data_IF_527499613454
#
_entry.id   IF_527499613454
#
_cell.length_a   1.000
_cell.length_b   1.000
_cell.length_c   1.000
_cell.angle_alpha   90.00
_cell.angle_beta   90.00
_cell.angle_gamma   90.00
#
_symmetry.space_group_name_H-M   'P 1'
#
loop_
_entity.id
_entity.type
_entity.pdbx_description
1 polymer ?
#
# COMPACT_ATOMS: atom_id res chain seq x y z
N UNK A 1 39.43 38.43 36.13
CA UNK A 1 38.48 36.98 35.24
C UNK A 1 37.76 37.91 34.64
N UNK A 2 37.53 37.50 33.30
CA UNK A 2 37.14 37.86 31.98
C UNK A 2 35.42 36.77 31.80
N UNK A 3 34.31 37.98 32.16
CA UNK A 3 33.10 36.59 32.12
C UNK A 3 32.74 36.63 30.77
N UNK A 4 33.25 37.06 29.60
CA UNK A 4 33.14 36.67 28.17
C UNK A 4 34.21 35.47 27.56
N UNK A 5 34.79 35.33 28.27
CA UNK A 5 35.41 33.90 28.19
C UNK A 5 34.84 32.30 28.55
N UNK A 6 33.70 32.92 29.67
CA UNK A 6 33.05 31.67 29.94
C UNK A 6 31.48 31.68 29.16
N UNK A 7 30.92 32.23 28.51
CA UNK A 7 29.69 32.37 27.71
C UNK A 7 30.18 31.56 26.41
N UNK A 8 31.55 32.24 25.81
CA UNK A 8 31.74 30.81 24.40
C UNK A 8 32.27 29.98 24.45
N UNK A 9 33.03 29.27 25.68
CA UNK A 9 32.58 28.50 25.90
C UNK A 9 31.83 27.35 26.35
N UNK A 10 30.75 28.04 26.80
CA UNK A 10 29.56 27.48 27.21
C UNK A 10 28.33 26.91 25.34
N UNK A 11 28.54 27.73 25.12
CA UNK A 11 28.01 28.09 23.83
C UNK A 11 28.65 26.80 22.67
N UNK A 12 29.74 27.08 22.44
CA UNK A 12 30.54 25.87 21.87
C UNK A 12 30.53 24.24 22.59
N UNK A 13 30.40 24.02 24.08
CA UNK A 13 30.23 23.11 25.05
C UNK A 13 28.85 22.41 24.10
N UNK A 14 27.54 23.31 24.03
CA UNK A 14 26.09 23.14 23.59
C UNK A 14 25.97 22.47 22.16
N UNK A 15 27.07 23.47 21.35
CA UNK A 15 26.89 23.36 20.18
C UNK A 15 27.52 21.73 19.38
N UNK A 16 28.79 21.47 20.28
CA UNK A 16 29.23 20.03 19.99
C UNK A 16 28.55 18.94 20.61
N UNK A 17 27.28 19.08 21.61
CA UNK A 17 26.94 18.21 22.43
C UNK A 17 25.52 17.80 21.15
N UNK A 18 25.36 19.06 20.89
CA UNK A 18 23.96 18.41 19.57
C UNK A 18 24.36 17.58 17.97
N UNK A 19 25.99 17.69 18.24
CA UNK A 19 25.84 16.72 16.91
C UNK A 19 26.36 16.04 16.94
N UNK A 20 26.51 15.25 18.20
CA UNK A 20 26.75 13.75 18.27
C UNK A 20 25.71 12.50 18.60
N UNK A 21 24.42 13.52 19.38
CA UNK A 21 23.21 12.45 18.85
C UNK A 21 23.10 11.66 17.92
N UNK A 22 22.84 10.02 18.39
CA UNK A 22 22.55 9.31 17.32
C UNK A 22 22.23 9.73 16.28
N UNK A 23 21.94 9.55 15.04
CA UNK A 23 21.20 9.97 13.97
C UNK A 23 20.51 8.43 13.53
N UNK A 24 19.88 7.96 14.31
CA UNK A 24 19.09 6.84 14.20
C UNK A 24 18.01 6.78 13.34
N UNK A 25 18.11 6.44 11.99
CA UNK A 25 17.79 6.35 10.86
C UNK A 25 15.82 5.69 11.37
N UNK A 26 15.19 6.51 10.76
CA UNK A 26 13.71 6.55 11.53
C UNK A 26 13.14 4.95 11.19
N UNK A 27 12.92 4.23 12.41
CA UNK A 27 12.05 2.52 12.08
C UNK A 27 11.52 2.83 11.09
N UNK A 28 11.17 2.26 10.11
CA UNK A 28 10.33 1.80 9.74
C UNK A 28 9.41 0.97 10.30
N UNK A 29 7.89 0.88 10.41
CA UNK A 29 6.27 0.49 11.05
C UNK A 29 6.71 -0.78 10.39
N UNK A 30 7.41 -1.77 11.25
CA UNK A 30 7.06 -2.84 10.86
C UNK A 30 5.64 -3.85 11.26
N UNK A 31 4.50 -2.95 11.83
CA UNK A 31 3.40 -3.20 12.57
C UNK A 31 2.11 -3.48 11.46
N UNK A 32 2.59 -2.99 10.52
CA UNK A 32 2.00 -3.49 8.96
C UNK A 32 2.32 -4.45 7.99
N UNK A 33 3.51 -5.32 8.20
CA UNK A 33 3.97 -6.43 7.53
C UNK A 33 2.57 -7.59 7.49
N UNK A 34 2.10 -8.06 8.77
CA UNK A 34 1.07 -8.68 8.31
C UNK A 34 -0.26 -8.76 7.21
N UNK A 35 -0.45 -7.64 7.15
CA UNK A 35 -1.24 -6.71 6.39
C UNK A 35 -1.25 -7.21 5.07
N UNK A 36 -2.39 -8.47 4.26
CA UNK A 36 -2.28 -8.70 3.14
C UNK A 36 -3.46 -8.65 2.47
N UNK A 37 -4.11 -7.96 1.41
CA UNK A 37 -5.63 -7.84 0.52
C UNK A 37 -5.73 -9.54 0.28
N UNK A 38 -7.02 -9.32 0.82
CA UNK A 38 -7.74 -11.22 0.72
C UNK A 38 -8.84 -10.31 -0.20
N UNK A 39 -9.21 -11.54 -0.86
CA UNK A 39 -10.55 -10.89 -1.33
C UNK A 39 -11.39 -11.22 -0.51
N UNK A 40 -12.56 -10.46 -0.07
CA UNK A 40 -13.71 -11.05 1.09
C UNK A 40 -14.75 -11.76 0.58
N UNK A 41 -14.69 -12.07 -1.00
CA UNK A 41 -16.05 -12.68 -1.66
C UNK A 41 -16.48 -11.56 -1.93
N UNK A 42 -17.65 -11.42 -3.12
CA UNK A 42 -18.13 -10.52 -3.62
C UNK A 42 -19.45 -10.45 -2.48
N UNK A 43 -19.31 -9.19 -1.42
CA UNK A 43 -20.07 -8.38 -0.40
C UNK A 43 -20.97 -7.59 -1.15
N UNK A 44 -21.14 -7.33 -2.53
CA UNK A 44 -22.29 -6.59 -2.71
C UNK A 44 -22.38 -7.48 -4.12
N UNK A 45 -22.93 -8.23 -4.15
CA UNK A 45 -23.68 -9.25 -4.99
C UNK A 45 -25.13 -8.71 -5.76
N UNK A 46 -24.96 -7.36 -6.41
CA UNK A 46 -25.92 -6.64 -6.93
C UNK A 46 -24.96 -5.08 -7.66
N UNK A 47 -24.05 -6.20 -8.54
CA UNK A 47 -23.29 -5.07 -9.27
C UNK A 47 -24.17 -5.48 -11.14
N UNK A 48 -24.04 -3.98 -11.83
CA UNK A 48 -24.72 -3.81 -13.14
C UNK A 48 -23.33 -4.43 -14.18
N UNK A 49 -23.64 -5.27 -14.73
CA UNK A 49 -23.05 -6.20 -16.00
C UNK A 49 -23.29 -5.29 -17.16
N UNK A 50 -22.15 -3.85 -17.56
CA UNK A 50 -22.44 -3.40 -19.00
C UNK A 50 -22.10 -4.02 -19.67
N UNK A 51 -21.62 -5.12 -19.59
CA UNK A 51 -20.96 -6.08 -21.22
C UNK A 51 -20.65 -7.49 -20.60
N UNK A 52 -20.82 -7.99 -22.02
CA UNK A 52 -20.37 -9.46 -21.74
C UNK A 52 -19.85 -10.30 -22.99
N UNK A 53 -18.96 -10.22 -23.04
CA UNK A 53 -17.59 -10.82 -24.12
C UNK A 53 -17.24 -12.73 -24.24
N UNK A 54 -17.96 -13.33 -25.04
CA UNK A 54 -17.51 -14.72 -25.03
C UNK A 54 -16.46 -15.37 -26.45
N UNK A 55 -15.59 -15.99 -26.04
CA UNK A 55 -14.76 -16.56 -27.17
C UNK A 55 -15.24 -17.93 -27.93
N UNK A 56 -15.90 -17.44 -28.84
CA UNK A 56 -17.06 -18.32 -29.24
C UNK A 56 -16.03 -19.47 -29.85
N UNK A 57 -15.41 -19.89 -29.87
CA UNK A 57 -14.23 -21.18 -30.22
C UNK A 57 -14.04 -22.02 -28.91
N UNK A 58 -14.70 -21.06 -27.52
CA UNK A 58 -14.08 -22.17 -26.39
C UNK A 58 -14.88 -20.97 -25.18
N UNK A 59 -16.64 -21.79 -25.33
CA UNK A 59 -17.36 -20.85 -24.48
C UNK A 59 -17.20 -20.85 -23.00
N UNK A 60 -16.56 -21.75 -22.54
CA UNK A 60 -15.78 -21.63 -20.93
C UNK A 60 -14.97 -20.36 -20.68
N UNK A 61 -14.02 -19.82 -21.57
CA UNK A 61 -13.72 -18.37 -21.83
C UNK A 61 -15.00 -17.09 -21.89
N UNK A 62 -15.18 -16.54 -21.17
CA UNK A 62 -15.89 -15.31 -21.36
C UNK A 62 -15.43 -14.15 -20.08
N UNK A 63 -15.62 -12.66 -20.69
CA UNK A 63 -15.19 -12.05 -20.26
C UNK A 63 -16.56 -10.69 -19.47
N UNK A 64 -16.79 -10.27 -18.46
CA UNK A 64 -17.85 -10.14 -17.77
C UNK A 64 -17.02 -8.50 -17.53
N UNK A 65 -17.86 -7.34 -18.25
CA UNK A 65 -17.22 -6.41 -17.71
C UNK A 65 -18.71 -5.28 -16.49
N UNK A 66 -17.86 -5.08 -15.75
CA UNK A 66 -19.00 -4.48 -14.63
C UNK A 66 -18.55 -3.29 -14.57
N UNK A 67 -19.73 -2.46 -14.30
CA UNK A 67 -19.93 -1.13 -14.22
C UNK A 67 -18.78 -0.10 -13.41
N UNK A 68 -18.84 -1.24 -12.00
CA UNK A 68 -17.90 -0.06 -11.00
C UNK A 68 -16.95 -1.19 -10.52
N UNK A 69 -17.05 -2.39 -10.77
CA UNK A 69 -16.09 -3.56 -10.16
C UNK A 69 -14.93 -3.88 -11.56
N UNK A 70 -14.76 -3.15 -12.75
CA UNK A 70 -14.05 -3.65 -13.61
C UNK A 70 -14.13 -4.89 -14.06
N UNK A 71 -13.11 -5.58 -14.84
CA UNK A 71 -13.25 -6.24 -16.34
C UNK A 71 -12.64 -7.94 -15.28
N UNK A 72 -14.19 -8.64 -15.60
CA UNK A 72 -13.25 -10.00 -15.05
C UNK A 72 -13.10 -11.22 -16.11
N UNK A 73 -12.58 -12.26 -16.05
CA UNK A 73 -12.00 -13.15 -17.08
C UNK A 73 -12.39 -14.69 -16.18
N UNK A 74 -13.27 -15.12 -16.76
CA UNK A 74 -12.91 -16.57 -16.53
C UNK A 74 -13.01 -18.02 -17.59
N UNK A 75 -11.96 -18.83 -17.33
CA UNK A 75 -11.52 -19.78 -18.22
C UNK A 75 -11.85 -21.37 -17.87
N UNK A 76 -12.93 -21.48 -16.97
CA UNK A 76 -13.92 -22.51 -16.11
C UNK A 76 -15.31 -22.25 -16.25
N UNK A 77 -15.68 -21.58 -17.56
CA UNK A 77 -17.01 -21.50 -17.49
C UNK A 77 -18.07 -20.80 -16.44
N UNK A 78 -17.34 -19.73 -15.67
CA UNK A 78 -17.85 -19.06 -14.64
C UNK A 78 -18.05 -19.81 -13.33
N UNK A 79 -17.56 -21.00 -13.00
CA UNK A 79 -17.03 -21.63 -11.79
C UNK A 79 -16.03 -20.69 -10.52
N UNK A 80 -14.75 -19.96 -11.35
CA UNK A 80 -13.72 -19.12 -11.00
C UNK A 80 -13.61 -18.59 -11.92
N UNK A 81 -13.15 -17.00 -11.11
CA UNK A 81 -13.12 -15.88 -11.95
C UNK A 81 -11.48 -15.38 -11.08
N UNK A 82 -11.26 -14.94 -12.60
CA UNK A 82 -9.78 -14.34 -12.04
C UNK A 82 -9.50 -12.85 -12.02
N UNK A 83 -9.30 -11.99 -11.16
CA UNK A 83 -9.61 -10.36 -11.39
C UNK A 83 -8.57 -9.60 -12.17
#
# INVERSE_FOLDING_TARGET
>A
MNPHRFLVTRTLLFGVLCAVAPLEAQHIAEEFDSLHFRSIGPATMSGRISDLAVYEANPAIYYAATAHSGLWKTTSGGALFEP
#
